data_IF_966907399724
#
_entry.id   IF_966907399724
#
_cell.length_a   1.000
_cell.length_b   1.000
_cell.length_c   1.000
_cell.angle_alpha   90.00
_cell.angle_beta   90.00
_cell.angle_gamma   90.00
#
_symmetry.space_group_name_H-M   'P 1'
#
loop_
_entity.id
_entity.type
_entity.pdbx_description
1 polymer ?
#
# COMPACT_ATOMS: atom_id res chain seq x y z
N UNK A 1 36.45 15.09 -26.54
CA UNK A 1 35.53 16.05 -25.72
C UNK A 1 34.23 15.28 -26.11
N UNK A 2 33.72 14.16 -24.99
CA UNK A 2 32.36 13.75 -25.29
C UNK A 2 30.97 14.94 -24.91
N UNK A 3 30.45 15.20 -25.84
CA UNK A 3 29.64 16.13 -25.63
C UNK A 3 28.31 15.37 -24.92
N UNK A 4 28.07 15.72 -23.37
CA UNK A 4 27.01 15.18 -22.79
C UNK A 4 25.94 15.75 -23.33
N UNK A 5 25.11 14.68 -24.17
CA UNK A 5 23.75 15.23 -23.83
C UNK A 5 22.50 14.81 -22.98
N UNK A 6 22.27 16.06 -22.79
CA UNK A 6 21.07 16.28 -21.44
C UNK A 6 20.05 16.47 -22.06
N UNK A 7 19.24 15.56 -21.35
CA UNK A 7 17.74 15.46 -21.69
C UNK A 7 16.88 16.48 -21.32
N UNK A 8 16.31 17.01 -22.23
CA UNK A 8 15.52 18.44 -21.66
C UNK A 8 14.63 17.93 -20.32
N UNK A 9 13.87 18.33 -19.80
CA UNK A 9 13.33 18.21 -18.05
C UNK A 9 11.28 17.88 -18.69
N UNK A 10 11.09 18.39 -19.96
CA UNK A 10 10.13 18.03 -20.32
C UNK A 10 10.04 16.15 -20.45
N UNK A 11 10.87 15.62 -21.35
CA UNK A 11 11.23 14.49 -21.84
C UNK A 11 11.85 13.40 -20.15
N UNK A 12 12.16 14.10 -19.59
CA UNK A 12 12.22 13.57 -17.97
C UNK A 12 11.02 13.19 -17.29
N UNK A 13 10.10 14.39 -17.08
CA UNK A 13 8.60 14.78 -16.80
C UNK A 13 8.10 13.09 -17.11
N UNK A 14 7.88 12.79 -18.85
CA UNK A 14 7.83 12.09 -19.88
C UNK A 14 7.81 10.21 -19.26
N UNK A 15 9.45 10.36 -19.17
CA UNK A 15 9.62 8.69 -18.49
C UNK A 15 9.26 8.79 -17.39
N UNK A 16 9.34 9.79 -16.25
CA UNK A 16 9.02 9.45 -15.09
C UNK A 16 7.61 9.28 -15.10
N UNK A 17 6.75 9.67 -15.67
CA UNK A 17 5.40 9.20 -15.72
C UNK A 17 4.87 7.67 -15.83
N UNK A 18 5.44 7.47 -16.38
CA UNK A 18 5.59 5.49 -16.82
C UNK A 18 5.86 4.56 -16.01
N UNK A 19 7.29 5.05 -15.24
CA UNK A 19 7.40 4.05 -14.49
C UNK A 19 6.74 3.69 -13.25
N UNK A 20 6.48 2.42 -12.56
CA UNK A 20 6.12 1.89 -11.27
C UNK A 20 6.36 2.54 -10.25
N UNK A 21 5.43 1.93 -9.13
CA UNK A 21 6.10 2.33 -7.92
C UNK A 21 7.79 2.30 -7.52
N UNK A 22 8.33 0.95 -7.55
CA UNK A 22 9.43 0.91 -7.08
C UNK A 22 10.37 0.58 -8.25
N UNK A 23 10.06 1.17 -9.15
CA UNK A 23 11.04 1.62 -10.15
C UNK A 23 11.33 3.13 -9.70
N UNK A 24 10.42 4.15 -9.69
CA UNK A 24 10.13 5.40 -8.84
C UNK A 24 10.66 5.69 -7.56
N UNK A 25 11.05 4.10 -6.65
CA UNK A 25 11.53 4.40 -5.05
C UNK A 25 12.93 4.23 -5.88
N UNK A 26 13.58 3.47 -6.74
CA UNK A 26 14.68 3.02 -6.92
C UNK A 26 15.32 4.34 -7.60
N UNK A 27 15.13 5.11 -8.52
CA UNK A 27 15.08 5.99 -8.81
C UNK A 27 15.62 7.66 -7.64
N UNK A 28 14.58 7.23 -6.51
CA UNK A 28 15.05 8.52 -5.66
C UNK A 28 16.38 8.01 -5.04
N UNK A 29 17.28 6.68 -4.89
CA UNK A 29 18.40 6.83 -4.10
C UNK A 29 19.73 6.36 -5.06
N UNK A 30 19.47 7.22 -6.37
CA UNK A 30 20.27 7.40 -7.80
C UNK A 30 20.92 8.62 -7.39
N UNK A 31 20.16 9.57 -7.31
CA UNK A 31 20.22 11.21 -7.11
C UNK A 31 19.51 11.92 -6.60
N UNK A 32 19.96 13.33 -5.78
CA UNK A 32 19.05 14.48 -5.73
C UNK A 32 18.12 14.38 -6.37
N UNK A 33 18.35 14.83 -7.85
CA UNK A 33 17.79 15.37 -9.65
C UNK A 33 16.59 14.06 -9.00
N UNK A 34 16.96 12.48 -8.97
CA UNK A 34 15.70 11.80 -9.80
C UNK A 34 14.74 11.84 -8.31
N UNK A 35 15.50 12.10 -7.19
CA UNK A 35 14.47 12.31 -6.13
C UNK A 35 13.26 13.21 -6.01
N UNK A 36 13.87 14.59 -6.80
CA UNK A 36 13.16 15.53 -6.64
C UNK A 36 11.92 15.55 -8.06
N UNK A 37 12.46 15.07 -8.97
CA UNK A 37 11.05 14.43 -9.92
C UNK A 37 9.86 13.73 -9.24
N UNK A 38 10.54 12.73 -8.49
CA UNK A 38 9.23 12.09 -7.71
C UNK A 38 8.58 12.86 -7.11
N UNK A 39 8.30 14.19 -6.97
CA UNK A 39 7.89 14.84 -5.59
C UNK A 39 6.88 15.64 -6.60
N UNK A 40 7.04 15.03 -8.05
CA UNK A 40 6.29 16.38 -8.72
C UNK A 40 4.35 15.73 -9.06
N UNK A 41 3.76 16.33 -9.46
CA UNK A 41 2.66 16.31 -9.04
C UNK A 41 2.13 14.77 -9.89
N UNK A 42 2.86 14.53 -11.10
CA UNK A 42 2.21 13.66 -12.16
C UNK A 42 2.67 12.11 -11.24
N UNK A 43 3.70 11.91 -10.32
CA UNK A 43 4.00 11.13 -9.57
C UNK A 43 3.31 10.64 -8.61
N UNK A 44 2.44 11.99 -7.79
CA UNK A 44 1.68 11.47 -6.51
C UNK A 44 1.37 10.32 -6.78
N UNK A 45 0.47 9.94 -7.70
CA UNK A 45 -0.66 8.92 -7.35
C UNK A 45 -0.03 7.88 -7.59
N UNK A 46 1.22 7.57 -8.42
CA UNK A 46 1.99 6.11 -8.60
C UNK A 46 2.87 6.32 -7.18
N UNK A 47 3.12 7.04 -6.69
CA UNK A 47 3.82 7.21 -5.07
C UNK A 47 3.08 7.13 -3.85
N UNK A 48 1.60 7.20 -4.36
CA UNK A 48 0.36 7.04 -3.17
C UNK A 48 0.22 7.80 -2.20
N UNK A 49 0.55 9.14 -2.79
CA UNK A 49 0.91 10.50 -2.27
C UNK A 49 -0.42 11.55 -2.36
N UNK A 50 -1.16 11.43 -3.21
CA UNK A 50 -2.46 11.97 -3.87
C UNK A 50 -3.19 12.92 -2.52
N UNK A 51 -3.66 14.54 -2.46
CA UNK A 51 -3.75 14.57 -1.06
C UNK A 51 -5.49 14.87 -1.50
N UNK A 52 -5.58 14.40 -2.19
CA UNK A 52 -7.35 14.34 -2.67
C UNK A 52 -8.66 12.46 -2.13
N UNK A 53 -8.43 13.30 -0.68
CA UNK A 53 -9.31 11.74 -0.20
C UNK A 53 -10.40 11.68 -0.30
N UNK A 54 -10.83 10.70 -0.54
CA UNK A 54 -12.38 10.42 -0.33
C UNK A 54 -13.04 9.83 0.60
N UNK A 55 -14.02 10.89 1.74
CA UNK A 55 -14.52 10.64 3.09
C UNK A 55 -15.30 9.53 3.27
N UNK A 56 -15.88 9.23 4.01
CA UNK A 56 -16.80 7.70 4.30
C UNK A 56 -18.05 8.40 3.70
N UNK A 57 -18.69 7.60 3.21
CA UNK A 57 -19.92 7.52 2.38
C UNK A 57 -19.65 8.70 0.95
N UNK A 58 -18.02 9.29 0.65
CA UNK A 58 -17.81 9.31 -0.50
C UNK A 58 -17.83 8.29 -2.01
N UNK A 59 -18.19 8.29 -2.99
CA UNK A 59 -18.81 8.14 -4.28
C UNK A 59 -17.07 7.13 -4.65
N UNK A 60 -17.07 6.06 -4.14
CA UNK A 60 -15.88 5.52 -4.90
C UNK A 60 -16.40 4.49 -6.65
N UNK A 61 -15.19 4.79 -7.23
CA UNK A 61 -15.45 4.06 -8.96
C UNK A 61 -14.10 3.18 -8.22
N UNK A 62 -14.68 2.17 -8.02
CA UNK A 62 -13.86 0.79 -8.05
C UNK A 62 -12.51 0.43 -9.31
N UNK A 63 -13.20 0.82 -10.84
CA UNK A 63 -12.48 0.73 -11.39
C UNK A 63 -10.77 1.56 -11.69
N UNK A 64 -10.88 2.44 -10.65
CA UNK A 64 -10.20 3.92 -10.44
C UNK A 64 -9.17 3.43 -9.40
N UNK A 65 -9.47 2.46 -8.37
CA UNK A 65 -8.77 2.32 -7.34
C UNK A 65 -7.75 1.36 -7.61
N UNK A 66 -6.79 1.71 -6.85
CA UNK A 66 -5.14 1.30 -6.93
C UNK A 66 -4.79 1.11 -5.35
N UNK A 67 -4.45 -0.39 -5.07
CA UNK A 67 -4.14 -0.69 -3.77
C UNK A 67 -2.67 -0.88 -4.29
N UNK A 68 -1.57 -0.22 -3.14
CA UNK A 68 -0.50 0.17 -2.84
C UNK A 68 0.50 -0.99 -2.54
N UNK A 69 1.09 -1.18 -4.18
CA UNK A 69 2.01 -2.67 -4.32
C UNK A 69 2.84 -3.12 -3.21
N UNK A 70 3.36 -1.99 -2.75
CA UNK A 70 4.38 -2.75 -1.38
C UNK A 70 3.89 -3.94 -0.92
N UNK A 71 2.27 -3.99 -0.92
CA UNK A 71 1.72 -5.26 -0.41
C UNK A 71 2.10 -6.46 -0.78
N UNK A 72 2.06 -6.11 -2.24
CA UNK A 72 2.43 -7.76 -2.63
C UNK A 72 3.90 -7.81 -2.78
N UNK A 73 4.40 -7.13 -2.24
CA UNK A 73 5.78 -7.50 -1.42
C UNK A 73 6.35 -7.57 -0.29
N UNK A 74 5.24 -7.59 0.93
CA UNK A 74 5.24 -7.88 2.24
C UNK A 74 5.36 -9.27 2.98
N UNK A 75 6.60 -10.00 3.39
CA UNK A 75 6.58 -11.15 3.95
C UNK A 75 5.73 -10.94 5.48
N UNK A 76 4.75 -11.13 5.86
CA UNK A 76 3.44 -11.25 6.73
C UNK A 76 3.16 -12.96 6.99
N UNK A 77 3.36 -13.11 8.15
CA UNK A 77 2.44 -14.51 8.60
C UNK A 77 2.44 -14.55 9.77
N UNK A 78 1.00 -14.11 9.61
CA UNK A 78 0.33 -13.90 11.10
C UNK A 78 0.96 -13.02 12.30
N UNK A 79 1.69 -12.31 11.35
CA UNK A 79 3.00 -11.53 12.48
C UNK A 79 2.27 -10.24 13.45
N UNK A 80 2.02 -10.36 14.77
CA UNK A 80 1.21 -10.02 16.14
C UNK A 80 1.97 -8.64 16.52
N UNK A 81 3.18 -8.40 16.04
CA UNK A 81 4.04 -6.84 16.41
C UNK A 81 4.08 -6.20 14.65
N UNK A 82 4.39 -5.21 14.59
CA UNK A 82 4.64 -4.36 13.02
C UNK A 82 6.20 -5.08 12.91
N UNK A 83 7.28 -4.52 13.95
CA UNK A 83 8.38 -5.21 13.85
C UNK A 83 9.25 -6.55 12.99
N UNK A 84 7.83 -7.97 13.18
CA UNK A 84 7.78 -9.17 12.53
C UNK A 84 7.23 -8.53 10.79
N UNK A 85 6.70 -7.06 10.16
CA UNK A 85 6.02 -7.00 8.91
C UNK A 85 7.33 -6.58 8.17
N UNK A 86 7.91 -7.58 7.43
CA UNK A 86 8.99 -7.17 6.16
C UNK A 86 8.74 -6.39 4.87
N UNK A 87 9.14 -5.33 4.46
CA UNK A 87 8.94 -4.81 3.25
C UNK A 87 9.70 -5.58 2.20
N UNK A 88 9.92 -6.73 1.22
CA UNK A 88 11.01 -7.76 0.73
C UNK A 88 11.68 -8.44 1.91
N UNK A 89 12.76 -9.13 1.88
CA UNK A 89 13.53 -9.89 2.56
C UNK A 89 13.73 -9.79 4.00
N UNK A 90 14.52 -8.44 4.50
CA UNK A 90 14.97 -8.22 5.43
C UNK A 90 14.92 -6.64 6.12
N UNK A 91 13.58 -5.85 5.51
CA UNK A 91 13.27 -4.34 5.37
C UNK A 91 12.69 -4.11 6.31
N UNK A 92 12.55 -3.90 7.42
CA UNK A 92 10.99 -3.85 8.68
C UNK A 92 9.86 -2.43 7.98
N UNK A 93 9.04 -3.15 7.71
CA UNK A 93 7.91 -2.09 7.36
C UNK A 93 8.08 -0.45 7.91
N UNK A 94 8.12 -0.48 8.90
CA UNK A 94 8.16 0.96 9.98
C UNK A 94 9.59 1.75 8.94
N UNK A 95 10.30 1.27 9.10
CA UNK A 95 11.67 1.75 8.65
C UNK A 95 11.46 2.39 7.14
N UNK A 96 10.23 2.04 5.99
CA UNK A 96 10.10 2.40 4.70
C UNK A 96 9.59 3.62 4.68
N UNK A 97 9.35 4.01 4.04
CA UNK A 97 8.75 5.29 3.08
C UNK A 97 6.82 4.77 2.85
N UNK A 98 7.44 3.59 2.24
CA UNK A 98 5.59 2.85 2.43
C UNK A 98 5.05 3.11 3.39
N UNK A 99 5.00 2.99 4.58
CA UNK A 99 4.70 3.14 5.80
C UNK A 99 4.02 4.31 5.75
N UNK A 100 3.83 5.38 5.55
CA UNK A 100 3.23 6.64 5.88
C UNK A 100 2.58 6.65 4.45
N UNK A 101 2.76 5.82 3.47
CA UNK A 101 2.46 6.33 2.32
C UNK A 101 0.98 5.88 1.93
N UNK A 102 -0.10 6.34 0.99
CA UNK A 102 -1.66 6.07 1.92
C UNK A 102 -1.58 4.55 0.86
N UNK A 103 -2.81 3.43 1.66
CA UNK A 103 -2.72 1.99 1.27
C UNK A 103 -3.33 1.94 -0.32
N UNK A 104 -4.25 3.20 -0.50
CA UNK A 104 -4.87 3.42 -2.28
C UNK A 104 -4.84 4.70 -2.99
N UNK A 105 -5.09 4.77 -3.84
CA UNK A 105 -4.98 6.02 -4.93
C UNK A 105 -6.60 5.47 -5.93
N UNK A 106 -7.49 6.28 -5.42
CA UNK A 106 -7.16 7.65 -4.98
C UNK A 106 -7.51 7.34 -3.37
N UNK A 107 -6.64 7.81 -2.12
CA UNK A 107 -6.69 7.27 -0.75
C UNK A 107 -7.87 7.86 -0.39
N UNK A 108 -8.60 6.77 0.55
CA UNK A 108 -9.81 6.28 1.00
C UNK A 108 -9.98 6.41 2.90
N UNK A 109 -10.80 7.36 3.41
CA UNK A 109 -10.52 8.07 5.05
C UNK A 109 -11.04 6.78 5.17
N UNK A 110 -11.65 5.88 5.27
CA UNK A 110 -12.34 4.59 5.43
C UNK A 110 -12.04 2.88 4.44
N UNK A 111 -11.55 2.21 5.59
CA UNK A 111 -11.21 0.79 4.76
C UNK A 111 -12.05 -0.65 5.50
N UNK A 112 -12.24 -1.15 4.46
CA UNK A 112 -12.40 -2.97 5.79
C UNK A 112 -11.72 -3.52 5.17
N UNK A 113 -10.86 -4.52 6.42
CA UNK A 113 -9.95 -5.86 6.14
C UNK A 113 -10.86 -6.90 6.69
N UNK A 114 -11.10 -7.27 5.45
CA UNK A 114 -11.67 -9.03 5.11
C UNK A 114 -11.00 -9.43 5.27
N UNK A 115 -10.67 -10.79 6.17
CA UNK A 115 -9.20 -11.89 6.56
C UNK A 115 -10.14 -12.76 6.47
N UNK A 116 -10.10 -13.43 5.35
CA UNK A 116 -11.22 -14.72 5.16
C UNK A 116 -12.46 -14.61 5.58
N UNK A 117 -13.31 -15.45 5.89
CA UNK A 117 -14.87 -15.58 6.29
C UNK A 117 -15.04 -14.82 7.61
N UNK A 118 -13.68 -14.39 8.27
CA UNK A 118 -14.17 -13.58 9.65
C UNK A 118 -14.65 -11.96 9.52
N UNK A 119 -15.38 -12.09 10.45
CA UNK A 119 -15.91 -10.11 11.02
C UNK A 119 -15.14 -9.26 10.58
N UNK A 120 -15.33 -8.31 9.30
CA UNK A 120 -14.40 -7.12 8.58
C UNK A 120 -14.20 -6.38 9.69
N UNK A 121 -12.58 -6.12 9.84
CA UNK A 121 -12.28 -4.87 10.92
C UNK A 121 -12.16 -3.58 10.10
N UNK A 122 -12.57 -2.79 10.73
CA UNK A 122 -12.43 -1.28 9.76
C UNK A 122 -11.54 -0.33 10.09
N UNK A 123 -10.91 0.03 9.32
CA UNK A 123 -10.18 1.41 9.50
C UNK A 123 -10.90 2.53 9.41
N UNK A 124 -10.24 3.85 10.19
CA UNK A 124 -10.56 5.08 9.76
C UNK A 124 -9.54 6.21 9.85
N UNK A 125 -9.59 6.77 9.25
CA UNK A 125 -8.23 7.87 9.01
C UNK A 125 -8.80 9.33 7.97
N UNK A 126 -9.32 10.36 8.75
CA UNK A 126 -10.08 11.27 7.62
C UNK A 126 -9.03 12.04 6.85
N UNK A 127 -7.68 11.76 7.43
CA UNK A 127 -6.27 11.84 7.21
C UNK A 127 -6.13 11.35 5.53
N UNK A 128 -6.79 10.27 5.40
CA UNK A 128 -6.53 9.13 4.20
C UNK A 128 -5.99 7.59 5.24
N UNK A 129 -6.31 6.26 4.70
CA UNK A 129 -5.78 5.30 5.33
C UNK A 129 -4.63 5.06 4.60
N UNK A 130 -3.13 4.56 5.60
CA UNK A 130 -2.15 4.19 5.25
C UNK A 130 -1.58 2.93 5.42
N UNK A 131 -0.25 2.73 4.25
CA UNK A 131 -0.40 0.76 4.38
C UNK A 131 0.48 0.69 6.32
N UNK A 132 0.44 1.65 6.55
CA UNK A 132 0.99 1.39 8.05
C UNK A 132 -0.17 1.19 8.95
N UNK A 133 -1.31 1.59 8.87
CA UNK A 133 -2.24 1.19 9.53
C UNK A 133 -2.99 0.48 9.07
N UNK A 134 -2.80 0.15 7.76
CA UNK A 134 -3.36 -1.09 7.20
C UNK A 134 -2.94 -2.65 8.86
N UNK A 135 -1.58 -2.37 8.20
CA UNK A 135 -0.29 -4.15 8.88
C UNK A 135 -1.11 -3.77 10.40
N UNK A 136 -0.55 -2.41 11.54
CA UNK A 136 -1.41 -2.39 12.44
C UNK A 136 -2.61 -3.40 12.93
N UNK A 137 -3.57 -2.93 12.57
CA UNK A 137 -4.69 -3.39 12.21
C UNK A 137 -4.97 -5.31 11.67
N UNK A 138 -3.81 -5.40 10.77
CA UNK A 138 -3.58 -6.94 10.64
C UNK A 138 -3.05 -7.45 11.86
N UNK A 139 -2.43 -7.05 12.50
CA UNK A 139 -1.55 -7.61 13.24
C UNK A 139 -2.47 -7.03 14.61
N UNK A 140 -3.10 -6.47 15.33
CA UNK A 140 -3.66 -6.28 16.12
C UNK A 140 -4.98 -7.67 16.06
N UNK A 141 -5.49 -7.92 14.40
CA UNK A 141 -6.72 -9.04 14.54
C UNK A 141 -5.90 -10.41 14.80
N UNK A 142 -4.86 -10.89 14.49
CA UNK A 142 -4.11 -12.02 14.70
C UNK A 142 -3.32 -12.11 16.12
N UNK A 143 -3.06 -10.78 16.76
CA UNK A 143 -2.92 -11.02 18.36
C UNK A 143 -3.75 -11.64 19.34
N UNK A 144 -5.32 -11.34 18.75
CA UNK A 144 -6.22 -11.78 19.40
C UNK A 144 -6.41 -13.31 19.39
N UNK A 145 -6.04 -13.87 20.01
CA UNK A 145 -6.28 -15.29 20.37
C UNK A 145 -7.37 -16.27 19.38
N UNK A 146 -8.55 -15.80 19.72
CA UNK A 146 -9.82 -16.07 18.48
C UNK A 146 -9.65 -16.35 17.09
N UNK A 147 -8.86 -15.90 16.77
CA UNK A 147 -8.15 -15.54 15.21
C UNK A 147 -7.06 -16.28 14.87
N UNK A 148 -6.49 -16.82 15.77
CA UNK A 148 -5.47 -18.10 15.16
C UNK A 148 -6.34 -19.23 14.44
N UNK A 149 -5.06 -19.99 13.13
CA UNK A 149 -5.68 -20.80 12.95
C UNK A 149 -5.65 -22.24 14.01
N UNK A 150 -6.80 -23.33 12.83
CA UNK A 150 -6.47 -24.43 14.30
C UNK A 150 -5.76 -25.48 14.32
N UNK A 151 -4.55 -25.06 13.33
CA UNK A 151 -3.30 -25.78 13.42
C UNK A 151 -2.28 -24.99 14.70
N UNK A 152 -2.32 -23.86 15.03
CA UNK A 152 -1.77 -22.47 15.15
C UNK A 152 -0.31 -22.24 14.23
N UNK A 153 -0.27 -22.64 13.13
CA UNK A 153 0.46 -22.15 12.12
C UNK A 153 0.19 -21.02 11.11
N UNK A 154 1.26 -20.44 10.36
CA UNK A 154 1.78 -19.29 10.04
C UNK A 154 0.79 -18.98 8.68
N UNK A 155 -0.04 -18.48 9.02
CA UNK A 155 -0.72 -17.67 7.60
C UNK A 155 0.10 -16.93 6.77
N UNK A 156 0.32 -16.80 5.49
CA UNK A 156 1.17 -16.76 4.30
C UNK A 156 0.24 -15.75 3.78
N UNK A 157 0.96 -14.34 3.47
CA UNK A 157 -0.19 -13.80 2.60
C UNK A 157 0.59 -13.39 1.13
N UNK A 158 0.18 -14.01 0.31
CA UNK A 158 0.42 -13.48 -1.10
C UNK A 158 -0.26 -11.95 -2.01
N UNK A 159 -0.86 -11.23 -1.16
CA UNK A 159 -1.53 -10.36 -1.44
C UNK A 159 -3.35 -9.93 -1.57
N UNK A 160 -3.55 -9.23 -2.24
CA UNK A 160 -5.08 -8.74 -2.20
C UNK A 160 -6.22 -9.53 -3.01
N UNK A 161 -6.68 -10.89 -2.88
CA UNK A 161 -7.81 -11.58 -3.40
C UNK A 161 -8.79 -10.68 -3.77
N UNK A 162 -9.19 -9.76 -3.29
CA UNK A 162 -10.74 -8.96 -3.64
C UNK A 162 -10.38 -7.50 -3.09
N UNK A 163 -10.71 -6.93 -4.25
CA UNK A 163 -11.13 -5.16 -3.86
C UNK A 163 -12.76 -5.30 -4.42
N UNK A 164 -13.51 -4.35 -3.58
CA UNK A 164 -14.85 -4.72 -3.40
C UNK A 164 -15.48 -3.17 -2.82
N UNK A 165 -16.82 -3.24 -2.78
CA UNK A 165 -17.42 -2.11 -2.15
C UNK A 165 -18.69 -2.73 -1.46
N UNK A 166 -18.60 -2.32 -0.25
CA UNK A 166 -19.98 -3.01 0.50
C UNK A 166 -21.24 -2.30 0.36
N UNK A 167 -22.14 -2.78 0.66
CA UNK A 167 -23.18 -2.11 0.63
C UNK A 167 -24.06 -0.96 0.60
N UNK A 168 -22.74 0.05 1.25
CA UNK A 168 -23.02 1.19 1.91
C UNK A 168 -22.33 2.22 0.85
N UNK A 169 -20.96 1.25 -0.31
CA UNK A 169 -20.12 2.13 -1.21
C UNK A 169 -18.55 2.34 -0.30
N UNK A 170 -18.07 1.42 0.30
CA UNK A 170 -17.40 1.63 1.19
C UNK A 170 -16.50 0.50 0.73
N UNK A 171 -14.95 0.79 0.81
CA UNK A 171 -14.05 0.15 0.33
C UNK A 171 -13.33 -1.29 1.22
N UNK A 172 -13.62 -2.29 0.42
CA UNK A 172 -13.28 -3.59 1.22
C UNK A 172 -12.47 -4.17 0.60
N UNK A 173 -11.10 -4.76 1.39
CA UNK A 173 -10.08 -5.41 0.81
C UNK A 173 -9.91 -6.54 1.38
N UNK A 174 -10.02 -7.36 0.61
CA UNK A 174 -9.81 -8.66 0.91
C UNK A 174 -8.41 -9.30 1.59
N UNK A 175 -8.24 -10.15 2.20
CA UNK A 175 -7.40 -11.27 2.27
C UNK A 175 -7.53 -12.19 2.13
N UNK A 176 -7.29 -12.99 0.66
CA UNK A 176 -7.65 -14.73 0.78
C UNK A 176 -6.26 -14.81 1.54
N UNK A 177 -6.45 -16.74 1.69
CA UNK A 177 -5.70 -17.81 2.36
C UNK A 177 -4.72 -18.06 1.51
N UNK A 178 -3.44 -18.65 1.93
CA UNK A 178 -2.85 -19.65 1.41
C UNK A 178 -2.18 -20.29 2.52
N UNK A 179 -2.95 -22.18 1.72
CA UNK A 179 -2.43 -23.21 2.53
C UNK A 179 -0.72 -23.63 2.44
N UNK A 180 0.08 -23.61 3.27
CA UNK A 180 1.04 -24.23 3.16
C UNK A 180 1.42 -25.77 3.15
#
# INVERSE_FOLDING_TARGET
MASTIELPKEVWLEVFSHLDYFTLKNCMSVSKAFKSFTKLPTCQKTMFRSKTIIPDGGNINLANVRVHPAFDCMSYECATDLDEVYLGDDTVLADTCAADEYATDPPVAFLRLRVVEWKPVQITNKSGVTVLQVMKSLCRFFSNENHRDSRGDHTGWTGWDETKLDRKGRLVLGVDWFDS
#
